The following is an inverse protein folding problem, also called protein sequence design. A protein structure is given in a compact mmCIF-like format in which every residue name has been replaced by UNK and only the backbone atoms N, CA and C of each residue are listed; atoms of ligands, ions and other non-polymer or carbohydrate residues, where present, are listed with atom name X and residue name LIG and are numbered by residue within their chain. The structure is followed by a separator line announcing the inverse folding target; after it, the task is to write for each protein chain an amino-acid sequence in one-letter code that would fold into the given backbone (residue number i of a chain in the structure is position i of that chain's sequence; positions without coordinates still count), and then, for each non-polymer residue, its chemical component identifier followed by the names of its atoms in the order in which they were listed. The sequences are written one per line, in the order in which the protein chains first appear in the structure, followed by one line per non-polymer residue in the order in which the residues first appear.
data_IF_531221281969
#
_entry.id   IF_531221281969
#
_cell.length_a   1.000
_cell.length_b   1.000
_cell.length_c   1.000
_cell.angle_alpha   90.00
_cell.angle_beta   90.00
_cell.angle_gamma   90.00
#
_symmetry.space_group_name_H-M   'P 1'
#
loop_
_entity.id
_entity.type
_entity.pdbx_description
1 polymer ?
#
# COMPACT_ATOMS: atom_id res chain seq x y z
N UNK A 1 5.92 11.50 10.71
CA UNK A 1 5.04 11.06 9.82
C UNK A 1 3.44 10.56 9.73
N UNK A 2 4.53 9.20 10.03
CA UNK A 2 3.23 8.60 10.34
C UNK A 2 1.83 8.34 10.66
N UNK A 3 1.79 8.33 12.36
CA UNK A 3 1.15 9.10 12.87
C UNK A 3 0.22 10.42 12.62
N UNK A 4 0.79 11.56 11.62
CA UNK A 4 0.35 13.09 11.74
C UNK A 4 -0.25 12.99 10.27
N UNK A 5 0.45 12.68 9.31
CA UNK A 5 0.23 12.85 7.92
C UNK A 5 0.43 10.83 7.33
N UNK A 6 -0.67 10.36 7.54
CA UNK A 6 -0.08 8.42 6.94
C UNK A 6 -0.41 8.39 5.70
N UNK A 7 -0.58 9.07 4.41
CA UNK A 7 -0.94 9.20 3.40
C UNK A 7 0.49 9.14 2.81
N UNK A 8 1.27 10.82 3.00
CA UNK A 8 2.24 10.82 2.75
C UNK A 8 3.70 10.37 3.39
N UNK A 9 3.39 9.63 4.58
CA UNK A 9 4.40 8.25 4.65
C UNK A 9 4.43 7.35 3.97
N UNK A 10 3.12 6.25 4.07
CA UNK A 10 3.03 5.45 3.59
C UNK A 10 2.83 5.22 1.59
N UNK A 11 2.96 6.57 1.01
CA UNK A 11 3.32 7.51 -0.11
C UNK A 11 5.01 6.42 -0.76
N UNK A 12 6.13 6.54 0.54
CA UNK A 12 7.32 6.23 0.37
C UNK A 12 8.25 5.16 1.06
N UNK A 13 7.15 4.72 1.91
CA UNK A 13 7.73 3.79 2.89
C UNK A 13 6.48 2.79 3.46
N UNK A 14 6.92 1.43 3.91
CA UNK A 14 6.00 0.29 4.10
C UNK A 14 5.51 0.51 6.21
N UNK A 15 4.85 0.03 6.61
CA UNK A 15 5.22 -0.52 8.18
C UNK A 15 6.64 -0.51 8.55
N UNK A 16 6.76 -0.01 9.94
CA UNK A 16 8.34 0.24 10.35
C UNK A 16 8.86 -1.46 10.68
N UNK A 17 9.77 -1.96 10.04
CA UNK A 17 9.99 -3.58 10.41
C UNK A 17 9.52 -4.11 9.11
N UNK A 18 8.84 -3.65 8.30
CA UNK A 18 8.74 -4.87 7.16
C UNK A 18 9.50 -4.40 6.47
N UNK A 19 9.43 -5.25 5.22
CA UNK A 19 10.56 -5.21 4.13
C UNK A 19 9.95 -4.91 2.97
N UNK A 20 10.09 -4.06 2.18
CA UNK A 20 9.90 -3.74 0.61
C UNK A 20 10.57 -4.16 -0.28
N UNK A 21 9.19 -4.61 -1.33
CA UNK A 21 9.89 -5.65 -2.11
C UNK A 21 9.68 -4.83 -3.31
N UNK A 22 10.88 -4.83 -4.34
CA UNK A 22 11.34 -4.84 -5.28
C UNK A 22 10.96 -5.13 -6.98
N UNK A 23 10.33 -6.76 -6.31
CA UNK A 23 10.52 -7.71 -7.65
C UNK A 23 8.63 -7.53 -8.59
N UNK A 24 8.90 -8.53 -9.21
CA UNK A 24 7.68 -7.97 -9.88
C UNK A 24 6.31 -8.40 -8.64
N UNK A 25 5.22 -8.27 -9.26
CA UNK A 25 3.99 -8.29 -8.61
C UNK A 25 3.60 -9.93 -9.28
N UNK A 26 3.35 -10.77 -7.49
CA UNK A 26 2.52 -11.87 -7.75
C UNK A 26 1.03 -11.66 -8.14
N UNK A 27 0.60 -12.92 -8.24
CA UNK A 27 -1.21 -12.66 -8.88
C UNK A 27 -1.91 -12.72 -7.57
N UNK A 28 -1.18 -12.87 -6.42
CA UNK A 28 -1.96 -12.77 -5.06
C UNK A 28 -2.13 -11.62 -4.63
N UNK A 29 -0.91 -10.82 -4.77
CA UNK A 29 -0.83 -9.20 -4.90
C UNK A 29 -1.58 -8.61 -5.85
N UNK A 30 -1.74 -8.79 -6.69
CA UNK A 30 -2.67 -8.34 -7.86
C UNK A 30 -3.82 -8.40 -7.47
N UNK A 31 -4.43 -9.70 -7.03
CA UNK A 31 -5.66 -9.93 -6.58
C UNK A 31 -6.33 -8.66 -5.39
N UNK A 32 -5.67 -9.13 -4.63
CA UNK A 32 -4.95 -8.32 -3.46
C UNK A 32 -5.73 -6.96 -3.78
N UNK A 33 -4.87 -6.03 -4.70
CA UNK A 33 -4.83 -4.64 -5.17
C UNK A 33 -6.23 -4.63 -5.73
N UNK A 34 -6.97 -5.15 -6.56
CA UNK A 34 -8.22 -4.97 -6.94
C UNK A 34 -9.22 -5.26 -6.05
N UNK A 35 -8.83 -5.97 -5.01
CA UNK A 35 -10.04 -6.41 -4.18
C UNK A 35 -10.31 -5.19 -3.34
N UNK A 36 -9.15 -4.53 -2.42
CA UNK A 36 -8.76 -3.06 -2.20
C UNK A 36 -9.01 -2.14 -3.04
N UNK A 37 -8.98 -2.12 -4.30
CA UNK A 37 -9.84 -0.88 -4.97
C UNK A 37 -11.03 -0.97 -4.96
N UNK A 38 -11.68 -2.20 -5.33
CA UNK A 38 -13.48 -2.43 -4.93
C UNK A 38 -13.39 -2.11 -3.72
N UNK A 39 -13.06 -2.65 -2.93
CA UNK A 39 -13.64 -1.66 -1.78
C UNK A 39 -13.39 -0.20 -0.82
N UNK A 40 -12.23 0.03 -1.50
CA UNK A 40 -12.19 1.26 -0.78
C UNK A 40 -12.04 2.53 -1.93
N UNK A 41 -12.17 2.18 -3.08
CA UNK A 41 -11.67 3.21 -4.03
C UNK A 41 -10.42 3.21 -4.02
N UNK A 42 -9.82 3.65 -5.58
CA UNK A 42 -8.38 4.40 -5.98
C UNK A 42 -8.28 5.69 -6.19
N UNK A 43 -7.68 6.63 -6.39
CA UNK A 43 -7.13 7.67 -6.95
C UNK A 43 -6.86 9.07 -6.31
N UNK A 44 -7.02 9.14 -5.03
CA UNK A 44 -6.17 10.09 -4.04
C UNK A 44 -5.65 10.12 -3.00
N UNK A 45 -5.49 8.85 -2.60
CA UNK A 45 -4.79 8.55 -1.13
C UNK A 45 -3.96 7.23 -1.32
N UNK A 46 -2.91 7.19 -2.22
CA UNK A 46 -2.49 6.18 -3.03
C UNK A 46 -1.42 5.72 -1.62
N UNK A 47 -1.06 6.44 -1.00
CA UNK A 47 -0.03 6.12 0.33
C UNK A 47 -0.86 5.40 1.46
N UNK A 48 -2.13 5.36 1.42
CA UNK A 48 -3.12 4.71 2.76
C UNK A 48 -3.61 3.17 1.60
N UNK A 49 -3.93 3.59 0.56
CA UNK A 49 -4.60 2.56 -0.29
C UNK A 49 -3.33 1.81 -0.04
N UNK A 50 -1.74 1.88 -0.36
CA UNK A 50 -0.87 0.94 -0.44
C UNK A 50 -0.58 0.32 1.31
N UNK A 51 -0.92 0.81 2.26
CA UNK A 51 -0.69 0.42 3.51
C UNK A 51 -1.42 -0.89 3.62
N UNK A 52 -2.57 -1.11 2.60
CA UNK A 52 -3.61 -2.63 2.64
C UNK A 52 -2.53 -3.58 1.82
N UNK A 53 -1.74 -3.24 1.12
CA UNK A 53 -0.82 -4.19 0.05
C UNK A 53 0.80 -4.29 1.03
N UNK A 54 0.44 -5.71 1.89
CA UNK A 54 1.87 -5.69 2.35
C UNK A 54 3.35 -5.62 1.72
N UNK A 55 4.39 -5.26 1.81
CA UNK A 55 5.83 -5.13 1.01
C UNK A 55 5.54 -4.11 0.33
N UNK A 56 4.27 -3.34 -0.18
CA UNK A 56 4.31 -2.31 -1.41
C UNK A 56 3.96 -0.67 -1.07
#
# INVERSE_FOLDING_TARGET
LFKKNPNAYFYRHNEPGEEQWTGDWSEEEEELFVSIAKEYGCGDKWGLFASYIPHR
#
